data_IF_512974520179
#
_entry.id   IF_512974520179
#
_cell.length_a   1.000
_cell.length_b   1.000
_cell.length_c   1.000
_cell.angle_alpha   90.00
_cell.angle_beta   90.00
_cell.angle_gamma   90.00
#
_symmetry.space_group_name_H-M   'P 1'
#
loop_
_entity.id
_entity.type
_entity.pdbx_description
1 polymer ?
#
# COMPACT_ATOMS: atom_id res chain seq x y z
N UNK A 1 -9.10 46.79 28.22
CA UNK A 1 -8.87 47.53 27.67
C UNK A 1 -7.32 47.69 27.57
N UNK A 2 -6.40 47.24 26.17
CA UNK A 2 -4.74 47.12 26.02
C UNK A 2 -4.36 46.28 26.65
N UNK A 3 -4.47 45.22 25.53
CA UNK A 3 -3.11 44.05 25.26
C UNK A 3 -3.64 43.47 24.01
N UNK A 4 -3.75 43.39 23.18
CA UNK A 4 -4.36 42.40 21.62
C UNK A 4 -2.84 42.65 20.89
N UNK A 5 -2.51 42.03 20.44
CA UNK A 5 -1.38 41.35 19.27
C UNK A 5 -2.42 41.70 17.87
N UNK A 6 -1.92 42.09 16.87
CA UNK A 6 -2.23 42.21 15.77
C UNK A 6 -2.70 41.07 14.74
N UNK A 7 -2.32 39.98 15.73
CA UNK A 7 -2.08 38.46 14.87
C UNK A 7 -4.12 38.37 15.35
N UNK A 8 -4.60 38.51 16.57
CA UNK A 8 -5.35 37.98 17.04
C UNK A 8 -6.90 38.55 16.36
N UNK A 9 -6.52 39.09 15.18
CA UNK A 9 -7.85 40.36 15.03
C UNK A 9 -8.52 39.76 13.37
N UNK A 10 -7.85 38.47 13.30
CA UNK A 10 -8.25 37.78 12.15
C UNK A 10 -9.27 36.11 11.79
N UNK A 11 -9.48 35.89 13.44
CA UNK A 11 -9.71 34.58 13.51
C UNK A 11 -11.75 34.77 12.74
N UNK A 12 -12.58 33.41 12.34
CA UNK A 12 -13.56 33.53 12.11
C UNK A 12 -14.43 33.39 13.68
N UNK A 13 -15.18 34.31 13.97
CA UNK A 13 -15.80 34.84 15.53
C UNK A 13 -16.10 33.74 16.42
N UNK A 14 -16.48 32.78 16.37
CA UNK A 14 -16.32 31.19 16.69
C UNK A 14 -15.83 30.49 17.20
N UNK A 15 -14.10 30.38 16.66
CA UNK A 15 -12.91 30.30 17.52
C UNK A 15 -12.61 30.54 18.88
N UNK A 16 -12.85 32.01 18.77
CA UNK A 16 -12.44 32.83 19.65
C UNK A 16 -12.86 32.52 20.82
N UNK A 17 -14.42 31.90 21.51
CA UNK A 17 -15.04 31.67 22.47
C UNK A 17 -14.78 30.32 23.20
N UNK A 18 -14.27 29.46 22.56
CA UNK A 18 -13.98 28.37 23.19
C UNK A 18 -12.60 28.58 23.83
N UNK A 19 -11.63 29.35 23.57
CA UNK A 19 -10.20 30.17 24.24
C UNK A 19 -10.61 30.80 25.39
N UNK A 20 -11.74 31.63 25.19
CA UNK A 20 -12.44 32.23 26.24
C UNK A 20 -13.14 31.71 27.35
N UNK A 21 -13.62 30.44 27.13
CA UNK A 21 -14.54 29.83 28.02
C UNK A 21 -13.69 29.17 28.91
N UNK A 22 -12.52 28.49 28.54
CA UNK A 22 -11.14 28.27 29.34
C UNK A 22 -10.45 29.35 30.40
N UNK A 23 -10.36 30.47 29.96
CA UNK A 23 -10.04 31.47 30.88
C UNK A 23 -11.07 31.71 31.50
N UNK A 24 -12.51 31.88 31.31
CA UNK A 24 -13.16 32.43 32.47
C UNK A 24 -13.91 31.12 33.42
N UNK A 25 -13.69 29.99 33.02
CA UNK A 25 -13.83 29.05 33.99
C UNK A 25 -12.64 29.37 35.25
N UNK A 26 -11.82 29.75 35.04
CA UNK A 26 -10.56 29.60 36.19
C UNK A 26 -11.13 31.23 37.05
N UNK A 27 -11.65 31.93 36.18
CA UNK A 27 -12.10 33.32 36.80
C UNK A 27 -13.38 33.39 37.96
N UNK A 28 -14.48 32.35 37.23
CA UNK A 28 -15.36 31.50 37.74
C UNK A 28 -15.47 31.28 39.31
N UNK A 29 -14.12 31.07 40.11
CA UNK A 29 -13.40 29.56 40.54
C UNK A 29 -13.22 30.29 41.80
N UNK A 30 -13.02 32.33 41.74
CA UNK A 30 -12.69 32.96 42.71
C UNK A 30 -13.66 33.68 43.13
N UNK A 31 -14.68 34.18 43.10
CA UNK A 31 -16.04 34.60 43.62
C UNK A 31 -17.50 34.18 43.94
N UNK A 32 -17.48 34.15 45.05
CA UNK A 32 -18.79 33.83 45.67
C UNK A 32 -19.91 34.66 45.58
N UNK A 33 -21.21 34.44 44.48
CA UNK A 33 -22.43 35.29 44.38
C UNK A 33 -22.34 36.42 43.79
N UNK A 34 -22.90 35.94 42.46
CA UNK A 34 -23.86 37.47 42.36
C UNK A 34 -25.07 37.00 41.62
N UNK A 35 -25.87 37.09 42.37
CA UNK A 35 -27.25 36.85 41.47
C UNK A 35 -27.56 37.49 40.53
N UNK A 36 -27.77 36.59 39.01
CA UNK A 36 -27.78 37.14 38.10
C UNK A 36 -29.36 36.34 37.35
N UNK A 37 -30.35 36.94 37.94
CA UNK A 37 -31.64 36.93 37.42
C UNK A 37 -32.16 38.05 36.64
N UNK A 38 -32.83 37.64 35.21
CA UNK A 38 -33.09 38.63 34.05
C UNK A 38 -32.09 38.72 33.28
N UNK A 39 -31.84 37.63 31.97
CA UNK A 39 -31.83 37.39 30.55
C UNK A 39 -31.43 36.43 29.75
N UNK A 40 -32.03 35.47 30.27
CA UNK A 40 -32.23 33.83 29.50
C UNK A 40 -33.30 33.89 28.51
N UNK A 41 -33.43 34.87 28.04
CA UNK A 41 -34.27 34.86 26.69
C UNK A 41 -33.39 34.00 26.16
N UNK A 42 -33.53 32.48 26.14
CA UNK A 42 -33.29 30.94 25.88
C UNK A 42 -33.52 31.60 24.08
N UNK A 43 -32.62 32.37 23.44
CA UNK A 43 -32.33 31.86 21.87
C UNK A 43 -32.54 30.63 21.72
N UNK A 44 -33.12 30.08 20.66
CA UNK A 44 -32.94 28.97 20.40
C UNK A 44 -31.35 28.91 19.85
N UNK A 45 -30.54 27.82 20.04
CA UNK A 45 -29.49 27.80 19.64
C UNK A 45 -29.53 27.37 18.26
N UNK A 46 -30.13 28.09 17.36
CA UNK A 46 -30.00 27.81 15.87
C UNK A 46 -28.74 27.09 15.73
N UNK A 47 -28.76 25.26 14.99
CA UNK A 47 -28.00 24.67 15.05
C UNK A 47 -27.22 24.89 13.77
N UNK A 48 -27.19 26.10 13.18
CA UNK A 48 -26.63 26.61 11.71
C UNK A 48 -25.17 26.89 11.27
N UNK A 49 -25.01 25.90 10.57
CA UNK A 49 -23.66 25.98 9.87
C UNK A 49 -22.62 26.78 10.48
N UNK A 50 -21.88 25.82 11.55
CA UNK A 50 -20.42 26.43 12.01
C UNK A 50 -19.65 24.95 11.53
N UNK A 51 -18.50 25.99 11.27
CA UNK A 51 -17.37 24.49 11.46
C UNK A 51 -16.82 24.19 13.14
N UNK A 52 -16.65 23.33 13.53
CA UNK A 52 -16.43 23.19 14.58
C UNK A 52 -14.62 23.24 15.15
N UNK A 53 -14.29 23.86 15.48
CA UNK A 53 -12.69 24.31 16.35
C UNK A 53 -12.47 23.63 17.52
N UNK A 54 -11.13 22.35 17.47
CA UNK A 54 -10.91 22.21 18.53
C UNK A 54 -9.36 21.77 18.54
N UNK A 55 -8.36 22.97 19.29
CA UNK A 55 -7.05 22.69 19.29
C UNK A 55 -6.72 22.76 18.12
N UNK A 56 -6.39 21.70 16.82
CA UNK A 56 -5.71 22.18 15.86
C UNK A 56 -6.88 21.23 15.00
N UNK A 57 -8.01 20.69 15.16
CA UNK A 57 -8.88 19.81 14.54
C UNK A 57 -9.71 21.08 14.16
N UNK A 58 -9.78 20.93 12.77
CA UNK A 58 -11.39 21.96 11.92
C UNK A 58 -12.16 21.14 11.40
N UNK A 59 -13.06 20.60 11.91
CA UNK A 59 -14.37 20.08 11.47
C UNK A 59 -15.36 21.12 10.44
N UNK A 60 -15.28 21.04 9.04
CA UNK A 60 -16.68 22.14 8.52
C UNK A 60 -17.30 20.37 7.65
N UNK A 61 -17.10 19.54 8.00
CA UNK A 61 -18.46 18.13 7.47
C UNK A 61 -19.52 18.76 7.66
N UNK A 62 -20.06 18.12 6.29
CA UNK A 62 -22.01 18.31 6.25
C UNK A 62 -22.74 19.31 6.16
N UNK A 63 -21.90 20.73 5.53
CA UNK A 63 -22.13 22.23 5.71
C UNK A 63 -22.35 22.53 4.35
N UNK A 64 -22.49 21.79 3.78
CA UNK A 64 -23.23 21.84 1.74
C UNK A 64 -22.40 23.28 1.26
N UNK A 65 -20.90 23.25 1.52
CA UNK A 65 -19.88 24.06 1.30
C UNK A 65 -19.83 23.73 -0.27
N UNK A 66 -19.87 24.87 -1.28
CA UNK A 66 -19.76 24.83 -2.71
C UNK A 66 -18.26 25.20 -2.80
N UNK A 67 -16.97 25.84 -1.85
CA UNK A 67 -15.97 26.69 -2.14
C UNK A 67 -15.43 26.77 -0.40
N UNK A 68 -14.02 26.22 -0.99
CA UNK A 68 -13.32 26.29 0.45
C UNK A 68 -12.96 27.59 0.60
N UNK A 69 -12.99 28.63 0.92
CA UNK A 69 -12.70 30.14 1.86
C UNK A 69 -12.87 30.18 2.76
N UNK A 70 -11.58 29.67 3.33
CA UNK A 70 -11.80 29.55 5.17
C UNK A 70 -10.25 29.80 4.87
N UNK A 71 -9.93 30.80 5.77
CA UNK A 71 -8.78 31.94 6.78
C UNK A 71 -8.38 30.81 7.81
N UNK A 72 -7.79 29.69 7.55
CA UNK A 72 -7.49 28.34 8.29
C UNK A 72 -6.08 28.72 9.32
N UNK A 73 -6.26 28.63 10.55
CA UNK A 73 -5.00 28.57 11.53
C UNK A 73 -3.50 27.77 10.91
N UNK A 74 -2.72 28.66 10.76
CA UNK A 74 -1.48 27.82 10.84
C UNK A 74 -0.98 26.77 11.60
N UNK A 75 -1.58 26.52 12.65
CA UNK A 75 -1.53 24.98 14.01
C UNK A 75 -2.11 24.02 13.47
N UNK A 76 -3.43 24.22 12.28
CA UNK A 76 -3.91 23.23 11.62
C UNK A 76 -3.24 22.07 11.70
N UNK A 77 -3.07 20.42 12.54
CA UNK A 77 -3.26 19.76 11.88
C UNK A 77 -4.11 18.97 11.20
N UNK A 78 -5.47 18.69 11.60
CA UNK A 78 -6.61 18.24 10.82
C UNK A 78 -7.79 19.13 9.82
N UNK A 79 -7.53 18.88 8.86
CA UNK A 79 -8.92 19.41 8.11
C UNK A 79 -9.99 18.72 7.61
N UNK A 80 -11.08 18.72 8.12
CA UNK A 80 -12.58 17.99 8.15
C UNK A 80 -13.09 18.72 6.98
N UNK A 81 -13.11 19.15 5.54
CA UNK A 81 -14.02 19.35 4.44
C UNK A 81 -15.23 18.04 3.96
N UNK A 82 -15.17 16.97 4.67
CA UNK A 82 -15.83 15.69 4.02
C UNK A 82 -17.21 16.14 4.35
N UNK A 83 -18.05 15.44 3.44
CA UNK A 83 -20.03 15.72 3.07
C UNK A 83 -19.98 17.24 2.43
N UNK A 84 -19.61 17.73 1.62
CA UNK A 84 -19.66 19.08 1.36
C UNK A 84 -19.95 19.07 -0.34
N UNK A 85 -20.40 20.33 -0.88
CA UNK A 85 -20.85 20.42 -2.18
C UNK A 85 -19.56 21.34 -2.89
N UNK A 86 -18.28 21.11 -2.58
CA UNK A 86 -17.30 21.43 -2.92
C UNK A 86 -16.95 20.89 -4.27
N UNK A 87 -16.85 21.72 -5.56
CA UNK A 87 -16.57 21.23 -6.77
C UNK A 87 -15.32 20.98 -7.81
N UNK A 88 -14.48 22.43 -6.81
CA UNK A 88 -13.20 22.70 -7.43
C UNK A 88 -12.30 23.03 -6.11
N UNK A 89 -11.11 22.62 -6.03
CA UNK A 89 -10.02 23.02 -5.59
C UNK A 89 -8.78 23.28 -5.84
N UNK A 90 -8.84 24.83 -6.07
CA UNK A 90 -8.10 26.32 -6.90
C UNK A 90 -6.92 26.25 -5.71
N UNK A 91 -5.63 26.81 -6.64
CA UNK A 91 -4.68 27.14 -5.87
C UNK A 91 -4.83 28.31 -4.85
N UNK A 92 -5.80 28.99 -5.03
CA UNK A 92 -6.38 30.37 -3.53
C UNK A 92 -7.66 29.46 -2.52
N UNK A 93 -7.09 27.95 -2.64
CA UNK A 93 -7.95 27.78 -1.42
C UNK A 93 -7.74 28.27 -0.32
N UNK A 94 -6.55 27.90 -0.09
CA UNK A 94 -5.73 28.67 1.22
C UNK A 94 -4.52 29.41 0.48
N UNK A 95 -4.02 30.53 1.28
CA UNK A 95 -2.90 31.12 0.91
C UNK A 95 -2.53 30.94 2.42
N UNK A 96 -2.60 30.45 3.51
CA UNK A 96 -1.80 30.20 4.63
C UNK A 96 -0.71 28.88 4.53
N UNK A 97 0.21 28.83 4.26
CA UNK A 97 0.96 27.99 5.04
C UNK A 97 0.76 27.00 5.79
N UNK A 98 0.06 25.56 5.80
CA UNK A 98 -0.08 24.71 6.65
C UNK A 98 0.42 24.00 7.07
N UNK A 99 1.80 24.53 7.60
CA UNK A 99 3.32 23.56 7.91
C UNK A 99 2.73 22.46 9.23
N UNK A 100 1.86 22.39 9.56
CA UNK A 100 1.55 21.58 10.39
C UNK A 100 -0.08 20.46 10.29
N UNK A 101 -0.38 21.25 8.90
CA UNK A 101 -1.25 20.09 8.27
C UNK A 101 -0.80 18.76 8.04
N UNK A 102 -1.06 17.60 8.45
CA UNK A 102 -1.17 16.22 8.50
C UNK A 102 -2.55 15.38 7.73
N UNK A 103 -3.82 15.83 7.94
CA UNK A 103 -4.90 14.83 7.64
C UNK A 103 -5.57 15.70 7.31
N UNK A 104 -5.85 15.74 5.48
CA UNK A 104 -6.85 16.18 4.99
C UNK A 104 -8.05 15.37 4.11
N UNK A 105 -9.31 15.80 4.74
CA UNK A 105 -10.57 14.98 4.39
C UNK A 105 -11.27 15.86 3.63
N UNK A 106 -11.50 15.37 1.84
CA UNK A 106 -12.21 15.89 1.51
C UNK A 106 -13.06 15.10 0.91
N UNK A 107 -13.56 13.95 1.04
CA UNK A 107 -14.29 13.08 0.74
C UNK A 107 -15.44 13.32 0.76
N UNK A 108 -16.46 12.75 -0.46
CA UNK A 108 -18.17 12.71 -0.31
C UNK A 108 -18.23 14.51 -0.74
N UNK A 109 -17.39 14.73 -1.69
CA UNK A 109 -17.76 16.32 -2.23
C UNK A 109 -18.12 15.89 -3.46
N UNK A 110 -18.26 17.06 -4.80
CA UNK A 110 -18.03 17.09 -5.88
C UNK A 110 -17.41 17.53 -6.68
N UNK A 111 -16.01 16.73 -6.04
CA UNK A 111 -14.82 17.67 -7.00
C UNK A 111 -14.13 16.84 -8.28
N UNK A 112 -14.71 18.13 -9.50
CA UNK A 112 -14.34 17.73 -10.78
C UNK A 112 -13.06 18.10 -11.10
N UNK A 113 -12.18 18.99 -10.48
CA UNK A 113 -10.95 19.87 -10.97
C UNK A 113 -10.25 19.53 -9.40
N UNK A 114 -8.71 19.32 -9.66
CA UNK A 114 -7.72 19.85 -8.80
C UNK A 114 -6.63 20.80 -9.41
N UNK A 115 -6.34 21.93 -8.80
CA UNK A 115 -5.37 23.17 -9.35
C UNK A 115 -4.21 22.04 -9.40
N UNK A 116 -3.18 22.48 -10.24
CA UNK A 116 -1.63 22.14 -9.81
C UNK A 116 -1.15 22.56 -8.99
N UNK A 117 -1.09 23.81 -8.29
CA UNK A 117 -0.86 24.10 -7.21
C UNK A 117 -1.50 24.07 -6.13
N UNK A 118 -2.52 23.12 -5.88
CA UNK A 118 -3.56 23.07 -4.97
C UNK A 118 -2.98 22.37 -3.61
N UNK A 119 -1.74 21.97 -3.65
CA UNK A 119 -1.03 21.38 -2.61
C UNK A 119 -0.21 22.10 -2.16
N UNK A 120 0.14 22.96 -2.33
CA UNK A 120 1.81 23.85 -2.47
C UNK A 120 1.86 24.36 -1.06
N UNK A 121 0.96 24.64 -0.18
CA UNK A 121 0.55 25.26 1.15
C UNK A 121 0.46 24.06 1.80
N UNK A 122 0.30 22.84 1.88
CA UNK A 122 -0.22 21.75 2.85
C UNK A 122 1.31 20.24 2.54
N UNK A 123 2.36 20.72 2.20
CA UNK A 123 3.61 20.24 1.89
C UNK A 123 4.20 18.81 3.40
N UNK A 124 3.20 18.97 4.57
CA UNK A 124 3.08 17.96 5.68
C UNK A 124 2.65 17.17 5.85
N UNK A 125 1.62 16.93 4.70
CA UNK A 125 0.02 16.39 4.70
C UNK A 125 0.66 14.51 4.61
N UNK A 126 0.40 14.15 5.30
CA UNK A 126 -0.02 12.16 5.23
C UNK A 126 -0.97 11.23 5.10
N UNK A 127 -2.27 12.28 5.19
CA UNK A 127 -3.07 11.52 4.85
C UNK A 127 -3.92 12.43 3.74
N UNK A 128 -4.24 11.95 2.61
CA UNK A 128 -5.14 12.54 2.01
C UNK A 128 -6.22 11.94 1.98
N UNK A 129 -7.79 12.24 1.37
CA UNK A 129 -8.99 11.76 1.29
C UNK A 129 -9.54 12.31 0.39
N UNK A 130 -9.86 11.79 -1.09
CA UNK A 130 -10.29 12.59 -2.21
C UNK A 130 -11.61 11.42 -2.51
N UNK A 131 -11.77 10.16 -1.64
CA UNK A 131 -12.96 9.52 -2.67
C UNK A 131 -14.43 10.13 -2.48
N UNK A 132 -15.12 9.20 -3.31
CA UNK A 132 -16.21 9.87 -3.00
C UNK A 132 -16.79 11.24 -4.09
N UNK A 133 -15.91 11.27 -4.64
CA UNK A 133 -16.23 12.69 -6.00
C UNK A 133 -16.10 12.26 -7.44
N UNK A 134 -15.73 13.29 -7.98
CA UNK A 134 -15.97 13.41 -9.38
C UNK A 134 -14.85 13.45 -10.32
N UNK A 135 -13.76 13.21 -9.73
CA UNK A 135 -12.14 12.98 -10.07
C UNK A 135 -11.97 12.00 -11.43
N UNK A 136 -11.89 12.83 -13.23
CA UNK A 136 -11.47 12.06 -13.95
C UNK A 136 -10.28 12.17 -14.54
N UNK A 137 -9.38 12.51 -14.32
CA UNK A 137 -7.81 12.48 -14.35
C UNK A 137 -6.99 12.85 -13.45
N UNK A 138 -5.78 12.70 -13.48
CA UNK A 138 -4.67 13.01 -12.75
C UNK A 138 -3.70 13.28 -13.49
N UNK A 139 -3.42 14.78 -13.61
CA UNK A 139 -2.72 15.40 -14.15
C UNK A 139 -0.79 15.51 -13.86
N UNK A 140 -0.08 15.35 -14.62
CA UNK A 140 1.21 15.62 -14.35
C UNK A 140 1.60 16.53 -12.86
N UNK A 141 2.30 15.80 -11.96
CA UNK A 141 2.76 16.89 -11.37
C UNK A 141 1.79 16.64 -10.23
N UNK A 142 -0.06 16.95 -9.79
CA UNK A 142 -0.60 16.95 -8.79
C UNK A 142 -0.50 16.96 -7.70
N UNK A 143 0.34 15.66 -7.57
CA UNK A 143 0.67 15.44 -6.14
C UNK A 143 2.40 15.45 -5.87
N UNK A 144 2.76 16.11 -6.50
CA UNK A 144 4.61 16.84 -6.38
C UNK A 144 4.24 17.86 -5.13
N UNK A 145 3.85 18.40 -4.41
CA UNK A 145 4.32 18.78 -3.65
C UNK A 145 4.24 18.43 -1.98
N UNK A 146 3.55 16.84 -2.32
CA UNK A 146 3.00 16.13 -0.94
C UNK A 146 4.30 15.10 -0.56
N UNK A 147 5.26 15.08 -0.92
CA UNK A 147 6.69 14.12 -0.74
C UNK A 147 6.45 12.81 0.69
N UNK A 148 5.77 13.51 2.02
CA UNK A 148 5.44 13.28 3.30
C UNK A 148 4.70 12.35 3.06
N UNK A 149 3.53 12.40 2.26
CA UNK A 149 2.63 11.44 1.98
C UNK A 149 2.03 10.11 2.02
N UNK A 150 1.81 9.43 3.39
CA UNK A 150 1.95 7.89 3.35
C UNK A 150 0.51 7.52 2.74
N UNK A 151 -0.56 7.77 2.77
CA UNK A 151 -1.61 7.58 2.62
C UNK A 151 -2.96 8.50 1.46
N UNK A 152 -3.08 8.03 0.15
CA UNK A 152 -3.68 8.67 -0.65
C UNK A 152 -4.94 7.59 -1.02
N UNK A 153 -6.17 8.72 -0.81
CA UNK A 153 -7.43 7.81 -0.73
C UNK A 153 -8.46 8.15 -2.17
N UNK A 154 -8.15 7.65 -3.46
CA UNK A 154 -9.37 8.10 -4.36
C UNK A 154 -10.19 7.19 -4.90
N UNK A 155 -10.53 5.91 -4.37
CA UNK A 155 -11.73 5.06 -4.72
C UNK A 155 -13.09 5.80 -4.69
N UNK A 156 -13.95 5.29 -5.28
CA UNK A 156 -14.95 6.02 -6.19
C UNK A 156 -14.94 7.44 -6.73
N UNK A 157 -14.36 7.48 -7.62
CA UNK A 157 -13.77 8.67 -8.40
C UNK A 157 -14.49 8.19 -10.30
N UNK A 158 -13.85 9.18 -11.19
CA UNK A 158 -14.46 8.80 -12.14
C UNK A 158 -13.06 8.71 -12.98
N UNK A 159 -11.60 8.22 -12.46
CA UNK A 159 -10.45 8.42 -12.97
C UNK A 159 -10.67 7.32 -14.19
N UNK A 160 -9.74 7.92 -15.58
CA UNK A 160 -10.08 7.24 -16.16
C UNK A 160 -8.39 7.31 -17.22
N UNK A 161 -8.07 8.77 -17.15
CA UNK A 161 -6.37 9.06 -17.46
C UNK A 161 -5.56 9.33 -16.22
N UNK A 162 -4.16 8.70 -16.01
CA UNK A 162 -3.47 9.06 -14.68
C UNK A 162 -2.06 9.19 -16.12
N UNK A 163 -1.90 10.90 -15.60
CA UNK A 163 -0.50 10.69 -15.98
C UNK A 163 0.80 9.71 -15.76
N UNK A 164 2.19 9.59 -16.31
CA UNK A 164 3.21 9.06 -15.85
C UNK A 164 3.63 9.47 -14.67
N UNK A 165 3.52 10.96 -14.58
CA UNK A 165 4.31 12.38 -13.16
C UNK A 165 3.66 12.34 -12.45
N UNK A 166 2.29 11.85 -12.43
CA UNK A 166 1.23 12.24 -11.28
C UNK A 166 1.60 11.96 -9.83
N UNK A 167 2.58 10.87 -9.58
CA UNK A 167 2.78 10.45 -8.49
C UNK A 167 4.58 10.22 -8.33
N UNK A 168 5.43 11.19 -9.01
CA UNK A 168 6.99 11.55 -9.20
C UNK A 168 7.80 11.61 -7.94
N UNK A 169 7.15 12.81 -7.29
CA UNK A 169 8.03 12.85 -6.01
C UNK A 169 7.25 12.44 -4.46
N UNK A 170 5.77 11.33 -4.81
CA UNK A 170 5.73 11.04 -3.20
C UNK A 170 6.61 10.03 -2.32
N UNK A 171 7.70 9.85 -2.49
CA UNK A 171 8.23 8.83 -2.18
C UNK A 171 7.83 7.98 -0.95
N UNK A 172 7.18 9.13 0.29
CA UNK A 172 6.77 8.46 1.54
C UNK A 172 5.55 7.37 0.83
N UNK A 173 4.69 7.58 0.29
CA UNK A 173 3.93 6.48 -0.26
C UNK A 173 3.49 5.40 0.35
N UNK A 174 3.07 5.11 1.04
CA UNK A 174 3.00 3.67 1.57
C UNK A 174 1.45 2.97 1.39
N UNK A 175 -0.26 3.50 1.02
CA UNK A 175 -0.61 3.43 0.44
C UNK A 175 -2.00 3.77 -0.29
N UNK A 176 -2.33 3.42 -1.56
CA UNK A 176 -3.05 4.52 -2.44
C UNK A 176 -3.96 3.16 -3.13
N UNK A 177 -5.01 3.95 -2.69
CA UNK A 177 -6.82 3.90 -2.99
C UNK A 177 -7.39 3.53 -3.84
N UNK A 178 -7.60 3.22 -5.21
CA UNK A 178 -7.82 3.49 -6.53
C UNK A 178 -8.97 2.59 -6.66
N UNK A 179 -9.47 1.97 -6.17
CA UNK A 179 -10.88 1.04 -6.30
C UNK A 179 -12.22 1.56 -7.00
N UNK A 180 -12.70 1.15 -7.44
CA UNK A 180 -14.05 1.67 -8.33
C UNK A 180 -13.95 3.23 -8.96
N UNK A 181 -13.12 3.16 -9.91
CA UNK A 181 -12.67 4.17 -10.81
C UNK A 181 -12.86 3.35 -12.19
N UNK A 182 -12.10 4.08 -13.54
CA UNK A 182 -12.14 3.97 -15.04
C UNK A 182 -10.68 3.45 -15.24
N UNK A 183 -10.05 2.87 -14.39
CA UNK A 183 -8.72 3.32 -14.97
C UNK A 183 -8.49 1.52 -15.98
N UNK A 184 -8.20 1.93 -17.08
CA UNK A 184 -7.60 1.02 -17.85
C UNK A 184 -6.22 -0.32 -17.66
N UNK A 185 -5.01 0.34 -17.06
CA UNK A 185 -3.59 -0.10 -16.60
C UNK A 185 -3.59 0.67 -15.65
N UNK A 186 -2.57 -0.44 -15.10
CA UNK A 186 -2.11 -0.39 -13.55
C UNK A 186 -1.01 0.67 -13.46
N UNK A 187 -0.59 1.51 -12.61
CA UNK A 187 -0.03 2.41 -12.39
C UNK A 187 1.24 2.27 -11.92
N UNK A 188 1.73 1.10 -12.37
CA UNK A 188 3.41 0.37 -12.40
C UNK A 188 4.35 1.48 -11.86
N UNK A 189 3.80 2.94 -12.37
CA UNK A 189 5.03 3.93 -11.91
C UNK A 189 5.28 4.62 -10.50
N UNK A 190 4.06 3.72 -9.58
CA UNK A 190 4.21 3.94 -8.06
C UNK A 190 4.99 3.18 -7.30
N UNK A 191 5.44 1.78 -8.56
CA UNK A 191 6.05 0.73 -7.50
C UNK A 191 7.60 0.83 -8.17
N UNK A 192 7.76 1.13 -9.58
CA UNK A 192 9.01 1.18 -10.14
C UNK A 192 10.05 2.02 -9.73
N UNK A 193 10.11 3.15 -9.25
CA UNK A 193 10.78 4.38 -8.58
C UNK A 193 11.23 3.49 -7.25
N UNK A 194 10.68 2.37 -7.02
CA UNK A 194 10.15 2.48 -5.44
C UNK A 194 11.17 1.01 -4.88
N UNK A 195 11.69 0.10 -5.83
CA UNK A 195 12.06 -1.09 -5.64
C UNK A 195 13.65 -0.93 -4.62
N UNK A 196 13.83 0.08 -4.25
CA UNK A 196 14.63 0.53 -3.31
C UNK A 196 13.60 1.14 -1.94
N UNK A 197 12.94 1.76 -1.71
CA UNK A 197 12.25 2.25 -0.66
C UNK A 197 11.45 1.26 0.30
N UNK A 198 11.68 0.45 0.56
CA UNK A 198 11.05 -0.82 1.14
C UNK A 198 9.15 0.27 1.82
N UNK A 199 9.12 1.05 1.51
CA UNK A 199 7.72 1.40 2.70
C UNK A 199 6.38 1.32 2.16
N UNK A 200 6.17 0.82 0.49
CA UNK A 200 4.86 0.77 -0.27
C UNK A 200 4.16 -0.77 0.47
N UNK A 201 2.74 -0.43 0.84
CA UNK A 201 2.38 -1.34 1.35
C UNK A 201 1.28 -1.92 0.55
N UNK A 202 0.56 -1.22 0.18
CA UNK A 202 -0.76 -1.53 -0.48
C UNK A 202 -1.06 -0.31 -1.67
N UNK A 203 -1.70 -1.31 -3.01
CA UNK A 203 -2.29 -0.60 -4.10
C UNK A 203 -3.60 -0.71 -4.53
N UNK A 204 -4.97 -0.71 -4.13
CA UNK A 204 -5.67 -0.94 -4.70
C UNK A 204 -6.04 -0.50 -5.81
N UNK A 205 -6.76 -1.34 -7.04
CA UNK A 205 -7.18 -1.04 -8.64
C UNK A 205 -8.46 -1.73 -8.32
N UNK A 206 -8.57 -2.71 -7.64
CA UNK A 206 -10.08 -3.69 -7.99
C UNK A 206 -11.10 -2.84 -8.67
N UNK A 207 -12.41 -2.99 -8.78
CA UNK A 207 -13.47 -2.56 -9.53
C UNK A 207 -13.22 -1.39 -10.84
N UNK A 208 -12.18 -1.66 -11.43
CA UNK A 208 -11.86 -0.83 -12.76
C UNK A 208 -11.89 -1.42 -13.67
N UNK A 209 -11.16 -0.77 -14.93
CA UNK A 209 -11.48 -1.59 -16.47
C UNK A 209 -10.08 -2.12 -16.78
N UNK A 210 -9.26 -2.47 -16.00
CA UNK A 210 -7.98 -3.36 -16.30
C UNK A 210 -8.64 -4.25 -17.11
N UNK A 211 -7.58 -4.24 -18.50
CA UNK A 211 -8.10 -5.99 -19.06
C UNK A 211 -6.60 -6.30 -19.13
N UNK A 212 -5.44 -6.12 -19.36
CA UNK A 212 -4.40 -6.92 -19.46
C UNK A 212 -3.16 -6.45 -17.25
N UNK A 213 -2.85 -7.51 -17.30
CA UNK A 213 -2.14 -7.12 -16.31
C UNK A 213 -0.06 -7.31 -16.84
N UNK A 214 0.42 -6.44 -16.16
CA UNK A 214 1.73 -6.33 -16.15
C UNK A 214 2.23 -8.05 -15.79
N UNK A 215 2.05 -8.42 -16.38
CA UNK A 215 2.50 -10.03 -15.54
C UNK A 215 3.81 -9.89 -14.92
N UNK A 216 5.33 -9.83 -16.14
CA UNK A 216 6.55 -10.14 -16.07
C UNK A 216 6.95 -8.88 -14.73
N UNK A 217 6.38 -7.40 -15.00
CA UNK A 217 6.87 -6.88 -14.08
C UNK A 217 6.37 -7.11 -12.45
N UNK A 218 5.09 -7.69 -12.46
CA UNK A 218 4.18 -8.21 -11.35
C UNK A 218 4.95 -9.62 -11.28
N UNK A 219 5.08 -10.40 -11.66
CA UNK A 219 6.11 -11.56 -11.40
C UNK A 219 7.53 -11.25 -10.65
N UNK A 220 8.51 -10.06 -11.18
CA UNK A 220 9.50 -9.95 -10.21
C UNK A 220 9.33 -9.56 -9.19
N UNK A 221 8.35 -8.45 -8.45
CA UNK A 221 8.14 -7.52 -7.21
C UNK A 221 8.35 -8.95 -6.23
N UNK A 222 8.62 -8.71 -5.31
CA UNK A 222 8.48 -9.38 -3.79
C UNK A 222 7.29 -9.65 -3.64
N UNK A 223 7.22 -11.03 -2.72
CA UNK A 223 6.18 -11.46 -2.41
C UNK A 223 5.14 -10.41 -1.25
N UNK A 224 5.77 -9.92 -0.65
CA UNK A 224 5.15 -8.73 0.35
C UNK A 224 4.23 -7.53 -0.48
N UNK A 225 5.35 -7.21 -1.49
CA UNK A 225 4.62 -6.49 -1.85
C UNK A 225 3.18 -6.83 -2.98
N UNK A 226 3.28 -8.13 -3.63
CA UNK A 226 2.50 -8.85 -4.28
C UNK A 226 1.04 -8.67 -3.28
N UNK A 227 1.32 -9.07 -1.74
CA UNK A 227 0.32 -9.58 -1.25
C UNK A 227 -0.55 -7.90 -0.76
N UNK A 228 -0.39 -6.72 -1.25
CA UNK A 228 -1.47 -5.63 -1.19
C UNK A 228 -0.98 -5.25 -2.59
N UNK A 229 -1.31 -5.93 -3.59
CA UNK A 229 -1.50 -5.32 -4.94
C UNK A 229 -3.59 -5.81 -5.32
N UNK A 230 -4.36 -5.22 -5.01
CA UNK A 230 -5.67 -5.81 -5.35
C UNK A 230 -5.94 -5.74 -6.30
N UNK A 231 -6.22 -6.28 -7.38
CA UNK A 231 -6.69 -6.27 -9.13
C UNK A 231 -8.00 -7.08 -9.17
N UNK A 232 -8.64 -7.62 -8.13
CA UNK A 232 -10.16 -8.05 -8.32
C UNK A 232 -11.14 -7.45 -8.83
N UNK A 233 -12.47 -7.95 -9.93
CA UNK A 233 -13.06 -7.15 -10.60
C UNK A 233 -13.15 -6.46 -11.69
N UNK A 234 -12.03 -7.00 -12.05
CA UNK A 234 -11.44 -6.26 -13.56
C UNK A 234 -11.99 -7.41 -14.86
N UNK A 235 -12.25 -6.50 -15.75
CA UNK A 235 -12.71 -7.26 -16.98
C UNK A 235 -11.27 -7.96 -17.54
N UNK A 236 -10.55 -8.29 -17.00
CA UNK A 236 -9.06 -9.01 -17.37
C UNK A 236 -9.67 -9.98 -18.29
N UNK A 237 -8.16 -9.64 -19.23
CA UNK A 237 -8.33 -10.79 -20.52
C UNK A 237 -7.93 -12.53 -20.00
N UNK A 238 -8.56 -13.50 -20.08
CA UNK A 238 -8.04 -14.62 -19.74
C UNK A 238 -6.78 -15.40 -20.40
N UNK A 239 -5.98 -15.60 -20.07
CA UNK A 239 -4.69 -16.23 -20.13
C UNK A 239 -4.15 -16.91 -19.70
N UNK A 240 -3.30 -18.30 -20.04
CA UNK A 240 -2.35 -19.11 -19.48
C UNK A 240 -1.73 -18.50 -18.30
N UNK A 241 -1.03 -17.08 -18.58
CA UNK A 241 0.11 -16.36 -18.36
C UNK A 241 -0.84 -15.49 -16.71
N UNK A 242 -1.92 -15.11 -16.59
CA UNK A 242 -2.87 -14.54 -15.63
C UNK A 242 -2.81 -15.98 -15.04
N UNK A 243 -3.15 -17.44 -15.28
CA UNK A 243 -4.05 -18.08 -14.38
C UNK A 243 -2.56 -18.92 -13.70
N UNK A 244 -1.16 -18.63 -14.36
CA UNK A 244 -0.14 -19.35 -13.55
C UNK A 244 0.42 -17.87 -12.55
N UNK A 245 0.12 -16.49 -12.88
CA UNK A 245 0.27 -15.65 -11.94
C UNK A 245 -0.58 -15.77 -10.89
N UNK A 246 -2.07 -15.77 -10.73
CA UNK A 246 -2.86 -15.97 -9.89
C UNK A 246 -2.64 -17.29 -8.85
N UNK A 247 -3.08 -18.27 -9.83
CA UNK A 247 -2.56 -19.89 -8.71
C UNK A 247 -1.48 -19.72 -8.28
N UNK A 248 0.13 -19.53 -8.54
CA UNK A 248 1.19 -18.88 -7.58
C UNK A 248 0.88 -17.50 -6.43
N UNK A 249 0.02 -16.60 -6.93
CA UNK A 249 0.06 -16.44 -5.45
C UNK A 249 -1.50 -16.90 -4.29
N UNK A 250 -2.21 -17.44 -4.98
CA UNK A 250 -3.55 -18.50 -4.08
C UNK A 250 -2.37 -19.32 -3.31
N UNK A 251 -1.59 -20.00 -3.90
CA UNK A 251 -0.92 -21.58 -3.38
C UNK A 251 0.39 -20.32 -2.40
N UNK A 252 0.28 -18.88 -2.70
CA UNK A 252 1.34 -18.71 -1.86
C UNK A 252 0.36 -17.98 -0.24
N UNK A 253 -0.58 -17.88 -0.46
CA UNK A 253 -2.16 -17.45 0.38
C UNK A 253 -1.63 -15.86 0.48
N UNK A 254 -1.50 -14.84 -1.19
CA UNK A 254 -1.01 -13.69 -0.65
C UNK A 254 -2.58 -12.96 -0.49
N UNK A 255 -2.81 -11.62 0.12
CA UNK A 255 -4.31 -11.39 0.91
C UNK A 255 -4.77 -10.87 -0.15
N UNK A 256 -4.11 -10.31 -1.42
CA UNK A 256 -4.57 -9.94 -2.66
C UNK A 256 -5.07 -11.26 -3.54
N UNK A 257 -5.14 -12.34 -3.07
CA UNK A 257 -5.55 -13.74 -4.57
C UNK A 257 -6.63 -13.89 -2.91
N UNK A 258 -5.89 -14.24 -1.64
CA UNK A 258 -6.64 -15.61 -0.67
C UNK A 258 -7.92 -14.71 -0.38
N UNK A 259 -8.01 -13.81 -0.19
CA UNK A 259 -9.27 -13.12 0.39
C UNK A 259 -10.07 -12.54 -0.92
N UNK A 260 -10.06 -12.85 -2.00
CA UNK A 260 -11.01 -12.39 -3.23
C UNK A 260 -10.87 -13.50 -4.50
N UNK A 261 -11.10 -14.82 -3.81
CA UNK A 261 -10.81 -15.64 -4.62
C UNK A 261 -11.77 -15.97 -6.23
N UNK A 262 -13.34 -15.71 -5.57
CA UNK A 262 -13.89 -15.74 -6.08
C UNK A 262 -14.35 -14.24 -7.22
N UNK A 263 -13.89 -13.66 -6.57
CA UNK A 263 -13.47 -12.02 -7.57
C UNK A 263 -12.69 -11.85 -8.75
N UNK A 264 -11.74 -12.92 -8.29
CA UNK A 264 -10.78 -13.24 -9.58
C UNK A 264 -11.26 -13.82 -10.76
N UNK A 265 -12.37 -12.73 -11.66
CA UNK A 265 -12.60 -13.19 -12.92
C UNK A 265 -11.80 -13.18 -13.87
N UNK A 266 -12.21 -13.28 -14.88
CA UNK A 266 -11.73 -13.06 -16.27
C UNK A 266 -12.75 -13.26 -17.62
N UNK A 267 -12.31 -12.35 -18.40
CA UNK A 267 -13.34 -12.87 -19.71
C UNK A 267 -12.65 -13.38 -21.27
N UNK A 268 -12.88 -14.39 -21.58
CA UNK A 268 -12.62 -15.73 -22.65
C UNK A 268 -12.81 -14.50 -23.91
N UNK A 269 -12.35 -15.03 -24.86
CA UNK A 269 -12.52 -14.80 -26.40
C UNK A 269 -13.83 -14.60 -26.75
N UNK A 270 -14.77 -16.10 -26.30
CA UNK A 270 -16.43 -15.81 -26.35
C UNK A 270 -17.17 -14.90 -25.44
N UNK A 271 -16.39 -13.96 -24.79
CA UNK A 271 -17.17 -12.92 -24.26
C UNK A 271 -17.52 -13.88 -22.96
N UNK A 272 -17.58 -14.70 -22.32
CA UNK A 272 -17.84 -15.85 -21.31
C UNK A 272 -17.02 -15.55 -19.75
N UNK A 273 -17.57 -14.78 -19.06
CA UNK A 273 -16.51 -14.69 -17.60
C UNK A 273 -16.33 -16.30 -16.88
N UNK A 274 -15.28 -16.36 -16.68
CA UNK A 274 -14.72 -17.32 -16.26
C UNK A 274 -13.84 -17.14 -14.70
N UNK A 275 -13.97 -17.42 -13.18
CA UNK A 275 -12.99 -17.41 -12.99
C UNK A 275 -11.55 -17.69 -13.08
N UNK A 276 -10.70 -16.99 -13.01
CA UNK A 276 -8.83 -17.26 -13.32
C UNK A 276 -8.85 -18.72 -12.81
N UNK A 277 -8.87 -18.91 -11.86
CA UNK A 277 -8.56 -20.36 -11.14
C UNK A 277 -8.97 -21.47 -11.85
N UNK A 278 -10.41 -21.77 -12.29
CA UNK A 278 -10.98 -22.73 -13.00
C UNK A 278 -10.46 -22.82 -14.45
N UNK A 279 -9.39 -22.21 -14.73
CA UNK A 279 -9.15 -22.14 -16.44
C UNK A 279 -8.50 -23.45 -16.56
N UNK A 280 -8.69 -24.13 -18.01
CA UNK A 280 -7.98 -25.53 -18.00
C UNK A 280 -6.36 -24.85 -19.04
N UNK A 281 -4.92 -25.21 -18.30
CA UNK A 281 -4.00 -24.77 -19.30
C UNK A 281 -2.82 -25.82 -19.22
N UNK A 282 -2.46 -26.60 -20.40
CA UNK A 282 -1.82 -27.27 -20.50
C UNK A 282 -0.46 -27.66 -20.01
N UNK A 283 -0.19 -26.43 -18.55
CA UNK A 283 1.20 -26.35 -18.65
C UNK A 283 0.99 -26.62 -17.18
N UNK A 284 1.49 -27.71 -16.34
CA UNK A 284 0.82 -27.95 -14.96
C UNK A 284 2.35 -27.43 -14.15
N UNK A 285 3.05 -27.05 -14.58
CA UNK A 285 4.20 -26.44 -13.69
C UNK A 285 4.29 -24.81 -13.15
N UNK A 286 3.16 -24.90 -11.93
CA UNK A 286 3.48 -23.53 -12.24
C UNK A 286 4.04 -22.57 -10.80
N UNK A 287 5.00 -23.60 -9.98
CA UNK A 287 5.88 -23.28 -9.12
C UNK A 287 7.41 -24.26 -9.26
N UNK A 288 7.16 -25.22 -10.30
CA UNK A 288 8.86 -26.07 -10.15
C UNK A 288 9.87 -25.29 -11.11
N UNK A 289 10.93 -25.43 -10.21
CA UNK A 289 12.38 -24.80 -10.97
C UNK A 289 12.69 -25.60 -11.27
N UNK A 290 13.67 -26.14 -11.99
CA UNK A 290 14.20 -27.04 -12.33
C UNK A 290 16.02 -26.64 -13.15
N UNK A 291 16.83 -27.54 -12.15
CA UNK A 291 18.41 -27.23 -12.84
C UNK A 291 18.76 -28.43 -13.39
N UNK A 292 19.96 -28.83 -14.14
CA UNK A 292 20.41 -29.53 -14.72
C UNK A 292 21.81 -29.54 -14.00
N UNK A 293 22.19 -30.64 -14.18
CA UNK A 293 23.70 -31.13 -13.51
C UNK A 293 24.60 -29.86 -13.43
N UNK A 294 25.07 -29.41 -12.70
CA UNK A 294 26.72 -28.72 -12.53
C UNK A 294 25.93 -26.96 -12.29
N UNK A 295 24.61 -26.79 -12.89
CA UNK A 295 23.82 -25.35 -12.36
C UNK A 295 23.81 -25.43 -11.27
N UNK A 296 23.92 -23.48 -11.10
CA UNK A 296 23.72 -22.93 -9.51
C UNK A 296 22.19 -22.49 -9.92
N UNK A 297 21.67 -23.27 -9.12
CA UNK A 297 20.17 -22.73 -8.64
C UNK A 297 20.02 -21.79 -7.58
N UNK A 298 19.64 -20.65 -7.82
CA UNK A 298 19.56 -19.68 -6.84
C UNK A 298 17.79 -19.75 -6.23
N UNK A 299 17.53 -19.91 -5.20
CA UNK A 299 16.35 -19.84 -4.23
C UNK A 299 15.86 -19.31 -3.39
N UNK A 300 15.03 -18.04 -3.81
CA UNK A 300 14.76 -16.90 -2.56
C UNK A 300 13.74 -17.58 -1.58
N UNK A 301 13.76 -17.04 -0.26
CA UNK A 301 12.60 -17.39 0.21
C UNK A 301 11.89 -16.02 0.36
N UNK A 302 10.72 -15.73 -0.64
CA UNK A 302 9.95 -14.62 -1.10
C UNK A 302 8.56 -14.94 -0.34
N UNK A 303 8.86 -14.22 1.45
CA UNK A 303 7.48 -14.45 2.11
C UNK A 303 6.42 -13.50 1.70
N UNK A 304 5.04 -13.71 2.30
CA UNK A 304 4.08 -12.65 1.91
C UNK A 304 3.74 -11.37 3.17
N UNK A 305 4.72 -11.28 4.04
CA UNK A 305 5.39 -10.43 5.20
C UNK A 305 6.75 -10.30 4.81
N UNK A 306 7.22 -9.02 5.28
CA UNK A 306 8.80 -8.39 5.12
C UNK A 306 9.65 -8.97 5.95
N UNK A 307 9.34 -8.97 7.32
CA UNK A 307 10.00 -9.54 8.58
C UNK A 307 9.58 -10.89 9.16
N UNK A 308 9.64 -11.41 8.36
CA UNK A 308 9.44 -13.16 8.65
C UNK A 308 10.92 -13.68 8.77
N UNK A 309 11.27 -15.11 9.81
CA UNK A 309 11.94 -15.81 10.32
C UNK A 309 11.92 -16.78 9.13
N UNK A 310 12.81 -17.42 8.13
CA UNK A 310 13.07 -17.42 6.87
C UNK A 310 13.81 -19.09 7.14
N UNK A 311 13.69 -20.33 7.35
CA UNK A 311 14.22 -21.84 7.07
C UNK A 311 13.64 -22.47 6.24
N UNK A 312 15.28 -22.89 5.59
CA UNK A 312 15.37 -23.75 4.28
C UNK A 312 15.32 -25.24 5.23
N UNK A 313 14.30 -26.41 4.69
CA UNK A 313 14.03 -27.41 4.92
C UNK A 313 14.49 -28.36 3.72
N UNK A 314 15.05 -29.78 3.66
CA UNK A 314 15.01 -30.74 2.91
C UNK A 314 13.84 -31.67 3.78
N UNK A 315 13.41 -32.80 2.69
CA UNK A 315 12.63 -33.52 2.72
C UNK A 315 12.77 -34.57 4.05
N UNK A 316 11.77 -34.65 4.54
CA UNK A 316 12.45 -35.42 6.08
C UNK A 316 12.15 -33.97 7.19
N UNK A 317 11.87 -32.88 6.93
CA UNK A 317 12.25 -32.01 7.77
C UNK A 317 13.42 -31.39 8.53
N UNK A 318 14.69 -31.94 7.46
CA UNK A 318 15.89 -31.67 8.21
C UNK A 318 15.92 -30.25 7.88
N UNK A 319 16.21 -29.55 9.07
CA UNK A 319 17.27 -28.02 8.30
C UNK A 319 18.47 -28.15 8.29
N UNK A 320 18.79 -27.13 6.99
CA UNK A 320 19.42 -27.25 6.01
C UNK A 320 20.55 -25.76 7.65
N UNK A 321 20.17 -25.06 8.05
CA UNK A 321 20.97 -24.16 8.84
C UNK A 321 21.90 -24.96 9.96
N UNK A 322 22.04 -26.27 10.34
CA UNK A 322 22.47 -27.11 10.71
C UNK A 322 23.61 -27.80 9.87
N UNK A 323 23.50 -27.96 8.90
CA UNK A 323 24.45 -28.80 7.64
C UNK A 323 25.43 -27.64 7.46
N UNK A 324 25.19 -26.03 7.39
CA UNK A 324 26.28 -25.19 6.83
C UNK A 324 27.16 -24.74 8.10
N UNK A 325 27.30 -25.46 9.43
CA UNK A 325 28.28 -25.14 10.06
C UNK A 325 29.54 -26.11 10.16
N UNK A 326 29.18 -26.76 9.11
CA UNK A 326 30.54 -27.90 8.80
C UNK A 326 31.68 -27.27 8.25
N UNK A 327 32.50 -27.04 8.78
CA UNK A 327 33.66 -26.30 8.34
C UNK A 327 34.45 -27.14 7.14
N UNK A 328 34.90 -26.53 5.88
CA UNK A 328 35.65 -27.18 5.00
C UNK A 328 36.72 -28.39 5.45
N UNK A 329 37.32 -28.16 6.28
CA UNK A 329 37.99 -29.01 7.49
C UNK A 329 38.19 -29.92 8.06
N UNK A 330 36.53 -29.96 8.29
CA UNK A 330 36.07 -31.03 8.64
C UNK A 330 34.98 -31.83 7.84
N UNK A 331 34.77 -31.49 6.78
CA UNK A 331 34.64 -32.10 5.43
C UNK A 331 35.79 -32.88 4.05
N UNK A 332 37.03 -32.35 4.49
CA UNK A 332 38.09 -32.93 3.99
C UNK A 332 38.47 -34.26 5.19
N UNK A 333 38.23 -34.27 6.22
CA UNK A 333 38.54 -35.20 7.18
C UNK A 333 37.94 -36.54 6.37
N UNK A 334 36.19 -36.13 6.75
CA UNK A 334 35.18 -37.24 6.40
C UNK A 334 35.43 -37.96 5.15
N UNK A 335 36.20 -37.01 3.89
CA UNK A 335 36.34 -37.94 2.63
C UNK A 335 37.88 -38.48 2.72
N UNK A 336 38.79 -38.19 3.86
CA UNK A 336 40.01 -38.83 3.93
C UNK A 336 39.67 -40.55 4.91
N UNK A 337 38.39 -40.44 5.67
CA UNK A 337 37.94 -41.80 6.01
C UNK A 337 36.92 -42.98 5.17
N UNK A 338 36.50 -42.31 4.35
CA UNK A 338 35.79 -43.16 2.83
C UNK A 338 34.47 -43.18 3.61
N UNK A 339 33.83 -42.06 4.13
CA UNK A 339 32.55 -41.89 4.44
C UNK A 339 31.43 -41.46 3.28
N UNK A 340 30.47 -42.03 2.96
CA UNK A 340 29.45 -41.12 1.77
C UNK A 340 29.18 -39.79 1.89
N UNK A 341 29.92 -39.01 1.59
CA UNK A 341 29.23 -37.73 1.83
C UNK A 341 28.53 -37.37 0.53
N UNK A 342 27.03 -37.19 1.28
CA UNK A 342 26.32 -36.34 0.54
C UNK A 342 26.03 -35.56 -0.03
N UNK A 343 24.86 -34.90 -1.59
CA UNK A 343 25.47 -33.92 -1.82
C UNK A 343 25.84 -32.41 -1.38
N UNK A 344 27.02 -31.93 -1.90
CA UNK A 344 27.97 -30.49 -1.41
C UNK A 344 26.37 -29.40 -1.36
N UNK A 345 26.43 -29.23 0.23
CA UNK A 345 25.28 -28.12 -0.03
C UNK A 345 25.98 -26.74 0.44
N UNK A 346 26.77 -25.89 -0.82
CA UNK A 346 27.26 -24.61 -0.15
C UNK A 346 26.69 -23.59 -0.27
N UNK A 347 26.00 -23.51 0.96
CA UNK A 347 24.95 -22.22 1.16
C UNK A 347 25.69 -21.24 1.67
N UNK A 348 25.87 -19.76 1.00
CA UNK A 348 26.31 -18.48 1.45
C UNK A 348 24.74 -18.26 1.80
N UNK A 349 24.37 -18.12 3.16
CA UNK A 349 23.45 -17.28 3.68
C UNK A 349 24.21 -15.95 3.88
N UNK A 350 23.97 -14.95 2.72
CA UNK A 350 24.68 -14.24 2.32
C UNK A 350 23.31 -12.99 3.01
N UNK A 351 23.46 -12.23 4.48
CA UNK A 351 22.66 -11.47 4.76
C UNK A 351 22.08 -9.97 4.10
N UNK A 352 22.12 -10.10 2.78
CA UNK A 352 22.03 -9.13 1.88
C UNK A 352 20.62 -8.75 1.76
N UNK A 353 20.35 -7.54 2.80
CA UNK A 353 18.65 -6.84 2.91
C UNK A 353 17.75 -7.72 2.18
N UNK A 354 17.79 -8.67 3.61
CA UNK A 354 16.61 -9.51 3.71
C UNK A 354 16.00 -10.61 3.09
N UNK A 355 16.91 -10.75 1.98
CA UNK A 355 16.86 -12.16 1.20
C UNK A 355 17.38 -13.26 2.39
N UNK A 356 16.86 -14.65 2.35
CA UNK A 356 17.93 -15.51 2.09
C UNK A 356 17.65 -16.39 1.12
N UNK A 357 18.41 -16.40 0.47
CA UNK A 357 19.15 -16.83 -0.75
C UNK A 357 19.95 -18.34 -0.29
N UNK A 358 19.46 -19.42 -1.04
CA UNK A 358 20.17 -20.68 -1.04
C UNK A 358 20.83 -20.77 -2.18
N UNK A 359 22.10 -20.66 -2.77
CA UNK A 359 22.88 -21.42 -3.71
C UNK A 359 23.18 -22.80 -3.66
N UNK A 360 22.27 -23.58 -4.50
CA UNK A 360 23.27 -24.86 -4.67
C UNK A 360 23.72 -25.56 -5.86
N UNK A 361 25.12 -26.00 -5.80
CA UNK A 361 25.88 -26.76 -6.48
C UNK A 361 26.40 -27.88 -6.37
N UNK A 362 26.76 -28.99 -6.91
CA UNK A 362 27.39 -30.62 -7.58
C UNK A 362 26.92 -31.30 -8.00
N UNK A 363 27.74 -32.31 -8.13
CA UNK A 363 27.64 -33.69 -8.67
C UNK A 363 26.28 -34.47 -8.07
N UNK A 364 25.27 -34.25 -8.82
CA UNK A 364 23.75 -34.71 -8.38
C UNK A 364 24.11 -36.45 -8.71
N UNK A 365 24.00 -37.39 -7.74
CA UNK A 365 23.83 -38.65 -7.68
C UNK A 365 22.65 -38.85 -7.67
N UNK A 366 21.99 -39.18 -8.16
CA UNK A 366 20.59 -39.75 -8.28
C UNK A 366 19.79 -39.80 -7.33
N UNK A 367 19.62 -38.59 -6.89
CA UNK A 367 18.15 -37.95 -5.68
C UNK A 367 17.23 -37.26 -6.04
N UNK A 368 15.89 -37.16 -6.51
CA UNK A 368 14.85 -35.80 -6.14
C UNK A 368 15.38 -35.08 -4.92
N UNK A 369 15.56 -33.79 -4.70
CA UNK A 369 15.57 -33.10 -3.37
C UNK A 369 14.46 -31.70 -3.42
N UNK A 370 13.67 -32.24 -2.94
CA UNK A 370 12.50 -31.23 -2.75
C UNK A 370 12.56 -30.03 -1.65
N UNK A 371 13.60 -28.94 -1.96
CA UNK A 371 13.95 -27.93 -1.11
C UNK A 371 12.91 -27.40 -0.70
N UNK A 372 12.51 -26.37 0.51
CA UNK A 372 11.45 -25.88 0.44
C UNK A 372 11.49 -24.81 1.44
N UNK A 373 11.20 -23.40 1.63
CA UNK A 373 11.19 -22.22 2.42
C UNK A 373 10.10 -22.71 3.62
N UNK A 374 9.74 -22.76 4.75
CA UNK A 374 8.87 -23.12 5.76
C UNK A 374 8.73 -22.20 6.82
N UNK A 375 7.11 -21.72 7.11
CA UNK A 375 6.94 -21.78 8.67
C UNK A 375 5.92 -22.35 9.17
N UNK A 376 6.27 -23.43 10.05
CA UNK A 376 5.75 -23.96 10.70
C UNK A 376 5.27 -25.55 10.02
N UNK A 377 3.77 -25.67 9.78
CA UNK A 377 3.46 -26.42 8.47
C UNK A 377 3.35 -25.98 7.15
N UNK A 378 3.00 -24.62 6.94
CA UNK A 378 3.19 -23.72 5.76
C UNK A 378 4.52 -23.70 4.88
N UNK A 379 4.13 -24.49 3.72
CA UNK A 379 5.23 -24.20 2.45
C UNK A 379 4.77 -23.01 1.54
N UNK A 380 5.95 -22.02 1.73
CA UNK A 380 5.67 -20.45 0.97
C UNK A 380 6.77 -20.90 -0.50
N UNK A 381 7.67 -22.02 -0.88
CA UNK A 381 8.30 -22.07 -1.81
C UNK A 381 9.24 -23.60 -1.83
N UNK A 382 8.97 -24.29 -3.07
CA UNK A 382 9.32 -25.32 -3.03
C UNK A 382 10.56 -25.33 -4.46
N UNK A 383 11.21 -26.21 -4.42
CA UNK A 383 11.96 -26.64 -5.98
C UNK A 383 12.55 -27.75 -6.36
N UNK A 384 12.31 -28.37 -6.93
CA UNK A 384 12.51 -29.65 -7.48
C UNK A 384 14.01 -29.76 -7.96
N UNK A 385 15.09 -30.41 -7.25
CA UNK A 385 16.05 -30.55 -8.07
C UNK A 385 15.64 -32.13 -9.23
N UNK A 386 15.99 -31.69 -10.20
CA UNK A 386 15.61 -33.05 -10.79
C UNK A 386 17.17 -33.08 -11.85
N UNK A 387 17.67 -34.76 -12.01
CA UNK A 387 18.67 -35.08 -13.02
C UNK A 387 18.15 -35.46 -14.17
N UNK A 388 18.51 -34.39 -15.18
CA UNK A 388 18.80 -34.69 -16.47
C UNK A 388 20.46 -35.54 -16.62
N UNK A 389 19.93 -36.84 -16.78
CA UNK A 389 20.60 -37.62 -18.07
C UNK A 389 20.03 -37.27 -19.36
N UNK A 390 20.54 -36.73 -20.04
CA UNK A 390 20.36 -37.02 -21.46
C UNK A 390 20.79 -38.65 -21.96
N UNK A 391 20.47 -38.93 -22.33
CA UNK A 391 20.48 -40.53 -22.92
C UNK A 391 19.13 -41.33 -22.19
N UNK A 392 17.88 -42.27 -22.61
CA UNK A 392 17.69 -43.00 -23.88
C UNK A 392 16.96 -42.93 -24.27
N UNK A 393 16.54 -43.08 -25.93
CA UNK A 393 17.13 -43.36 -26.92
C UNK A 393 16.74 -43.33 -27.77
#
# INVERSE_FOLDING_TARGET
>A
LSSWSPDEMNQPQVCRWLQCFLLFLHLALVFPVVRVNRLLKRKSLDHKRLCVCAINIISCSNLHLENVTLNLPNHTSVLDLSFNNITKLLATWTLTDLNMLQTMLLNNNRLTFLSSEAFVHVKKLRYLDLSYNGLTLLDEFIFEPLEDLEVLVLFKNHISKIDRTAFSSMGALQKLYMSHNQISRIPLEVLKERSKLDTFKLLDVSFNKIKDLPIKELQSMRAWMKNGVYFHNNPLTCSCELYKLVASWDIRMLSSVSGFADNHTCTMPDKKTKEILNITCNDDKILIREANLEQKLLLDCDTRQKYMEKRWVLPGNISLTGLLRVSKTQMERDILLGNTVGPQWTGELEPLQGRSQLSVQGPWEKRQTLVYCKRGTHVWQGAWLFLGSSLWG
#
